data_IF_504558081925
#
_entry.id   IF_504558081925
#
_cell.length_a   1.000
_cell.length_b   1.000
_cell.length_c   1.000
_cell.angle_alpha   90.00
_cell.angle_beta   90.00
_cell.angle_gamma   90.00
#
_symmetry.space_group_name_H-M   'P 1'
#
loop_
_entity.id
_entity.type
_entity.pdbx_description
1 polymer ?
#
# COMPACT_ATOMS: atom_id res chain seq x y z
N UNK A 1 5.32 0.38 9.33
CA UNK A 1 6.01 1.83 8.53
C UNK A 1 5.01 1.81 7.17
N UNK A 2 3.78 2.09 7.27
CA UNK A 2 2.89 2.32 5.87
C UNK A 2 3.61 4.11 4.97
N UNK A 3 4.43 3.61 3.94
CA UNK A 3 4.46 5.09 3.40
C UNK A 3 3.80 5.29 2.14
N UNK A 4 2.40 5.22 2.63
CA UNK A 4 0.86 5.05 1.49
C UNK A 4 0.72 6.49 1.35
N UNK A 5 1.21 7.35 1.31
CA UNK A 5 0.97 9.01 0.88
C UNK A 5 0.88 8.76 -0.43
N UNK A 6 2.47 8.33 -1.14
CA UNK A 6 2.54 8.74 -1.94
C UNK A 6 1.90 8.49 -3.14
N UNK A 7 1.43 6.90 -3.03
CA UNK A 7 0.34 6.15 -3.06
C UNK A 7 -0.50 6.37 -3.52
N UNK A 8 -1.63 7.12 -2.28
CA UNK A 8 -2.80 7.72 -2.29
C UNK A 8 -3.25 9.04 -3.33
N UNK A 9 -1.74 9.89 -3.56
CA UNK A 9 -1.89 11.03 -4.52
C UNK A 9 -1.51 10.34 -5.54
N UNK A 10 -0.86 9.26 -6.10
CA UNK A 10 -0.75 8.91 -7.47
C UNK A 10 -2.26 8.42 -8.08
N UNK A 11 -2.97 7.96 -7.04
CA UNK A 11 -4.19 7.07 -7.31
C UNK A 11 -5.52 8.61 -7.22
N UNK A 12 -4.71 9.40 -6.68
CA UNK A 12 -5.83 10.37 -6.02
C UNK A 12 -5.82 11.70 -8.02
N UNK A 13 -4.61 11.67 -8.29
CA UNK A 13 -4.64 12.46 -9.22
C UNK A 13 -4.68 11.81 -10.68
N UNK A 14 -4.93 9.89 -10.59
CA UNK A 14 -5.08 9.79 -12.03
C UNK A 14 -6.74 9.29 -11.79
N UNK A 15 -7.54 9.15 -11.10
CA UNK A 15 -8.91 9.00 -10.49
C UNK A 15 -10.05 10.44 -10.90
N UNK A 16 -8.78 11.56 -10.39
CA UNK A 16 -9.41 12.75 -10.70
C UNK A 16 -9.12 13.27 -12.17
N UNK A 17 -7.79 12.64 -12.81
CA UNK A 17 -8.04 13.01 -14.44
C UNK A 17 -9.42 12.28 -15.22
N UNK A 18 -9.49 10.39 -14.46
CA UNK A 18 -10.16 9.83 -15.27
C UNK A 18 -11.84 10.20 -15.21
N UNK A 19 -12.06 10.99 -13.73
CA UNK A 19 -13.66 10.83 -13.87
C UNK A 19 -14.28 12.49 -13.70
N UNK A 20 -12.98 13.39 -13.45
CA UNK A 20 -13.23 14.93 -14.32
C UNK A 20 -13.09 14.91 -15.67
N UNK A 21 -14.07 15.06 -16.50
CA UNK A 21 -13.55 15.90 -17.40
C UNK A 21 -13.34 17.18 -17.48
N UNK A 22 -13.74 18.03 -16.28
CA UNK A 22 -13.23 19.10 -16.13
C UNK A 22 -12.06 19.63 -16.11
N UNK A 23 -10.65 19.02 -16.69
CA UNK A 23 -9.27 19.80 -16.55
C UNK A 23 -8.93 20.61 -15.48
N UNK A 24 -9.51 20.56 -14.96
CA UNK A 24 -9.31 21.77 -13.22
C UNK A 24 -8.82 20.55 -11.89
N UNK A 25 -8.01 20.23 -11.84
CA UNK A 25 -7.12 19.77 -10.80
C UNK A 25 -7.08 20.93 -10.00
N UNK A 26 -7.30 21.07 -8.71
CA UNK A 26 -7.04 21.97 -6.88
C UNK A 26 -5.62 21.45 -6.87
N UNK A 27 -4.68 21.86 -6.43
CA UNK A 27 -3.36 20.96 -5.95
C UNK A 27 -2.46 21.94 -4.77
N UNK A 28 -3.40 22.65 -4.21
CA UNK A 28 -3.12 23.20 -2.87
C UNK A 28 -2.64 22.45 -2.01
N UNK A 29 -1.74 22.04 -1.05
CA UNK A 29 -1.62 20.92 -0.38
C UNK A 29 -0.35 21.33 0.38
N UNK A 30 -0.58 21.53 2.07
CA UNK A 30 0.74 21.74 2.87
C UNK A 30 1.13 20.67 2.93
N UNK A 31 2.16 20.47 2.58
CA UNK A 31 3.33 18.91 2.68
C UNK A 31 3.79 18.90 4.39
N UNK A 32 3.84 19.96 5.15
CA UNK A 32 4.65 19.81 6.49
C UNK A 32 3.34 18.89 7.14
N UNK A 33 1.63 18.71 6.93
CA UNK A 33 0.94 18.11 7.55
C UNK A 33 0.97 16.90 7.47
N UNK A 34 1.17 16.61 6.11
CA UNK A 34 1.61 15.07 5.45
C UNK A 34 2.36 14.30 6.37
N UNK A 35 3.49 14.65 6.78
CA UNK A 35 4.80 14.21 7.10
C UNK A 35 4.49 14.01 8.66
N UNK A 36 3.48 14.22 9.26
CA UNK A 36 3.37 14.06 10.96
C UNK A 36 3.01 12.75 11.36
N UNK A 37 2.00 12.23 9.92
CA UNK A 37 0.70 11.61 10.40
C UNK A 37 1.30 10.09 10.05
N UNK A 38 2.90 10.29 9.83
CA UNK A 38 2.75 8.45 9.78
C UNK A 38 3.55 7.57 11.24
N UNK A 39 3.60 8.43 11.98
CA UNK A 39 4.34 7.53 13.07
C UNK A 39 3.23 6.95 14.15
N UNK A 40 2.13 6.75 13.76
CA UNK A 40 0.95 5.68 14.52
C UNK A 40 1.37 4.50 13.92
N UNK A 41 1.62 2.97 14.58
CA UNK A 41 1.63 2.07 14.37
C UNK A 41 0.62 1.37 13.80
N UNK A 42 -0.67 1.76 13.61
CA UNK A 42 -1.57 1.12 12.76
C UNK A 42 -1.85 1.98 11.39
N UNK A 43 -2.01 1.42 10.64
CA UNK A 43 -1.77 1.59 9.56
C UNK A 43 -3.54 2.59 8.78
N UNK A 44 -3.96 2.25 9.91
CA UNK A 44 -5.90 2.84 9.29
C UNK A 44 -5.77 4.17 8.96
N UNK A 45 -5.36 5.65 10.12
CA UNK A 45 -5.62 6.81 9.64
C UNK A 45 -5.22 7.18 8.22
N UNK A 46 -4.55 6.15 7.36
CA UNK A 46 -4.00 6.93 6.25
C UNK A 46 -5.45 6.51 5.48
N UNK A 47 -6.01 5.29 5.44
CA UNK A 47 -6.93 4.73 5.05
C UNK A 47 -8.32 5.48 4.84
N UNK A 48 -8.42 5.99 6.45
CA UNK A 48 -9.68 7.14 6.48
C UNK A 48 -9.27 8.27 6.12
N UNK A 49 -8.20 8.83 5.68
CA UNK A 49 -7.87 9.99 5.21
C UNK A 49 -7.88 9.93 3.95
N UNK A 50 -7.83 9.36 3.06
CA UNK A 50 -7.93 8.60 1.75
C UNK A 50 -9.34 8.87 1.45
N UNK A 51 -9.97 8.11 2.63
CA UNK A 51 -11.52 8.00 1.92
C UNK A 51 -12.68 9.44 2.45
N UNK A 52 -12.21 10.18 3.25
CA UNK A 52 -12.21 11.16 3.47
C UNK A 52 -12.06 12.77 2.76
N UNK A 53 -11.14 12.85 2.42
CA UNK A 53 -10.56 13.41 1.18
C UNK A 53 -11.26 12.97 0.12
N UNK A 54 -11.74 12.13 -0.32
CA UNK A 54 -12.41 11.22 -1.13
C UNK A 54 -13.86 11.48 -1.38
N UNK A 55 -14.41 11.47 -0.24
CA UNK A 55 -15.94 12.00 -0.14
C UNK A 55 -15.66 13.48 -0.08
N UNK A 56 -15.01 13.93 0.37
CA UNK A 56 -14.89 15.55 0.53
C UNK A 56 -15.12 16.32 -0.96
N UNK A 57 -13.78 15.53 -2.14
CA UNK A 57 -13.77 15.98 -3.80
C UNK A 57 -15.42 15.76 -3.79
N UNK A 58 -15.54 14.36 -3.64
CA UNK A 58 -17.26 13.96 -4.13
C UNK A 58 -18.34 14.66 -3.67
N UNK A 59 -18.45 15.65 -2.52
CA UNK A 59 -19.36 16.31 -1.96
C UNK A 59 -20.19 15.25 -1.53
N UNK A 60 -19.89 14.02 -0.75
CA UNK A 60 -20.65 13.00 -0.02
C UNK A 60 -19.97 13.43 1.46
N UNK A 61 -21.04 12.57 2.18
CA UNK A 61 -21.30 12.40 3.28
C UNK A 61 -21.59 10.84 3.70
N UNK A 62 -20.53 9.63 3.63
CA UNK A 62 -20.59 8.61 3.83
C UNK A 62 -20.15 8.26 4.77
N UNK A 63 -20.51 6.75 5.56
CA UNK A 63 -19.86 6.30 6.58
C UNK A 63 -18.52 6.17 6.29
N UNK A 64 -17.72 6.42 7.78
CA UNK A 64 -16.56 6.23 7.88
C UNK A 64 -16.09 4.30 7.48
N UNK A 65 -15.27 3.86 5.94
CA UNK A 65 -15.30 2.91 5.62
C UNK A 65 -15.07 1.65 6.59
N UNK A 66 -15.38 0.57 6.24
CA UNK A 66 -14.88 -0.43 6.90
C UNK A 66 -13.73 -1.19 7.16
N UNK A 67 -13.16 -1.41 8.09
CA UNK A 67 -11.81 -1.95 8.64
C UNK A 67 -11.85 -3.29 8.51
N UNK A 68 -11.56 -3.50 7.80
CA UNK A 68 -11.83 -6.12 7.83
C UNK A 68 -10.92 -5.73 8.14
N UNK A 69 -10.32 -7.21 9.07
CA UNK A 69 -9.44 -8.03 9.97
C UNK A 69 -8.34 -8.71 9.17
N UNK A 70 -7.97 -9.39 9.20
CA UNK A 70 -7.46 -10.81 9.02
C UNK A 70 -8.06 -11.22 7.14
N UNK A 71 -7.27 -10.52 6.40
CA UNK A 71 -8.11 -11.41 4.70
C UNK A 71 -8.22 -12.47 4.84
N UNK A 72 -7.47 -13.65 5.69
CA UNK A 72 -7.63 -14.72 5.78
C UNK A 72 -8.68 -15.66 6.42
N UNK A 73 -9.11 -14.89 7.40
CA UNK A 73 -10.72 -14.88 8.12
C UNK A 73 -11.52 -15.10 6.78
N UNK A 74 -11.43 -14.84 5.96
CA UNK A 74 -12.45 -15.00 4.62
C UNK A 74 -12.32 -16.47 4.24
N UNK A 75 -11.80 -17.62 4.72
CA UNK A 75 -11.64 -18.71 4.80
C UNK A 75 -11.65 -19.44 6.09
N UNK A 76 -12.78 -20.61 5.98
CA UNK A 76 -12.36 -21.57 7.02
C UNK A 76 -11.25 -22.15 7.28
N UNK A 77 -10.84 -22.12 8.50
CA UNK A 77 -9.17 -22.56 9.39
C UNK A 77 -8.87 -23.69 8.84
N UNK A 78 -9.91 -24.86 8.48
CA UNK A 78 -9.45 -26.29 7.82
C UNK A 78 -9.28 -25.85 6.44
N UNK A 79 -9.15 -24.72 5.77
CA UNK A 79 -8.87 -24.70 4.40
C UNK A 79 -7.16 -24.61 4.12
N UNK A 80 -6.84 -23.40 5.24
CA UNK A 80 -5.56 -23.00 5.54
C UNK A 80 -4.41 -23.87 5.96
N UNK A 81 -4.87 -25.28 6.63
CA UNK A 81 -3.89 -25.47 7.59
C UNK A 81 -3.71 -26.93 7.02
N UNK A 82 -2.23 -27.40 6.99
CA UNK A 82 -1.26 -28.77 6.80
C UNK A 82 -0.37 -28.21 5.61
N UNK A 83 -0.01 -29.28 5.14
CA UNK A 83 1.23 -29.70 4.57
C UNK A 83 0.76 -30.09 3.17
N UNK A 84 0.62 -29.25 2.40
CA UNK A 84 -0.13 -29.50 0.89
C UNK A 84 -0.04 -28.37 -0.03
N UNK A 85 0.34 -29.33 -1.30
CA UNK A 85 0.92 -28.48 -2.66
C UNK A 85 0.22 -27.59 -2.79
N UNK A 86 0.90 -26.28 -3.33
CA UNK A 86 0.36 -25.07 -3.80
C UNK A 86 -0.62 -25.58 -4.94
N UNK A 87 -1.00 -26.04 -5.51
CA UNK A 87 -1.93 -26.45 -6.67
C UNK A 87 -3.22 -26.77 -5.91
N UNK A 88 -2.95 -27.67 -4.56
CA UNK A 88 -4.52 -28.05 -3.27
C UNK A 88 -4.57 -27.48 -2.87
N UNK A 89 -3.83 -26.40 -2.37
CA UNK A 89 -4.06 -25.23 -1.81
C UNK A 89 -4.85 -24.29 -2.03
N UNK A 90 -4.50 -23.71 -3.26
CA UNK A 90 -5.28 -22.71 -4.37
C UNK A 90 -6.82 -23.06 -4.45
N UNK A 91 -6.50 -24.82 -4.60
CA UNK A 91 -8.18 -25.06 -5.42
C UNK A 91 -8.71 -25.06 -4.00
N UNK A 92 -8.28 -25.45 -2.69
CA UNK A 92 -9.33 -25.50 -1.55
C UNK A 92 -9.95 -24.22 -1.53
N UNK A 93 -8.44 -23.12 -1.76
CA UNK A 93 -8.92 -22.01 -1.17
C UNK A 93 -10.25 -21.18 -1.79
N UNK A 94 -9.89 -21.21 -3.62
CA UNK A 94 -10.83 -20.25 -4.13
C UNK A 94 -12.58 -21.78 -4.30
N UNK A 95 -12.39 -22.50 -3.72
CA UNK A 95 -13.69 -23.52 -4.22
C UNK A 95 -14.39 -23.54 -2.71
N UNK A 96 -13.88 -23.02 -1.71
CA UNK A 96 -14.39 -22.89 -0.34
C UNK A 96 -15.49 -21.31 -0.55
N UNK A 97 -16.69 -21.22 0.23
CA UNK A 97 -17.11 -20.67 0.70
C UNK A 97 -17.11 -19.83 1.38
N UNK A 98 -16.71 -18.25 0.41
CA UNK A 98 -16.29 -17.20 1.81
C UNK A 98 -17.47 -16.69 2.46
N UNK A 99 -17.88 -16.24 3.94
CA UNK A 99 -18.52 -15.27 4.82
C UNK A 99 -19.13 -14.27 3.71
N UNK A 100 -20.28 -13.62 4.43
CA UNK A 100 -20.64 -12.83 4.09
C UNK A 100 -20.23 -11.65 5.03
N UNK A 101 -20.32 -11.53 5.89
CA UNK A 101 -19.41 -11.13 7.30
C UNK A 101 -18.24 -10.96 7.56
N UNK A 102 -17.72 -9.99 8.07
CA UNK A 102 -16.21 -10.07 8.36
C UNK A 102 -15.76 -9.09 9.65
N UNK A 103 -15.22 -9.53 10.83
CA UNK A 103 -14.23 -8.35 11.96
C UNK A 103 -13.81 -7.57 11.55
N UNK A 104 -14.47 -5.80 11.56
CA UNK A 104 -14.59 -4.68 11.27
C UNK A 104 -14.06 -4.24 12.52
N UNK A 105 -13.00 -4.03 12.80
CA UNK A 105 -12.34 -2.52 13.28
C UNK A 105 -12.51 -1.40 13.81
N UNK A 106 -12.80 -1.03 12.21
CA UNK A 106 -13.58 0.71 12.61
C UNK A 106 -14.69 0.73 13.07
N UNK A 107 -15.96 -0.26 13.44
CA UNK A 107 -16.97 -0.44 13.28
C UNK A 107 -17.25 -0.82 14.90
N UNK A 108 -16.36 -1.37 15.21
CA UNK A 108 -16.28 -1.84 16.94
C UNK A 108 -16.38 -0.86 17.94
N UNK A 109 -17.58 -1.25 18.28
CA UNK A 109 -18.08 -0.31 19.81
C UNK A 109 -17.38 -1.15 20.19
N UNK A 110 -16.88 -0.44 21.48
CA UNK A 110 -16.44 -0.85 22.71
C UNK A 110 -16.90 -2.33 23.45
N UNK A 111 -18.50 -2.20 23.41
CA UNK A 111 -19.40 -2.80 23.85
C UNK A 111 -19.84 -3.98 23.21
N UNK A 112 -19.73 -4.18 21.94
CA UNK A 112 -20.10 -5.03 21.06
C UNK A 112 -18.84 -6.29 21.09
N UNK A 113 -19.49 -7.61 21.08
CA UNK A 113 -18.65 -8.72 21.53
C UNK A 113 -17.93 -9.40 19.71
N UNK A 114 -19.29 -9.02 18.78
CA UNK A 114 -19.09 -9.52 17.71
C UNK A 114 -19.26 -8.22 16.31
N UNK A 115 -17.92 -7.51 16.36
CA UNK A 115 -18.62 -6.26 15.48
C UNK A 115 -18.30 -6.80 14.19
N UNK A 116 -19.05 -7.55 13.08
CA UNK A 116 -19.46 -7.59 12.13
C UNK A 116 -20.07 -7.05 11.10
N UNK A 117 -19.21 -6.83 10.43
CA UNK A 117 -20.09 -5.87 8.91
C UNK A 117 -19.98 -6.58 7.75
N UNK A 118 -21.25 -6.48 7.14
CA UNK A 118 -21.31 -7.16 6.03
C UNK A 118 -20.38 -7.14 4.86
N UNK A 119 -19.71 -7.65 3.99
CA UNK A 119 -19.02 -7.41 3.11
C UNK A 119 -19.41 -7.19 2.04
N UNK A 120 -19.27 -6.06 1.24
CA UNK A 120 -20.48 -5.86 0.34
C UNK A 120 -20.09 -6.17 -0.84
N UNK A 121 -21.46 -5.82 -1.42
CA UNK A 121 -21.94 -7.19 -2.46
C UNK A 121 -21.32 -7.00 -3.80
N UNK A 122 -20.99 -5.90 -3.95
CA UNK A 122 -20.71 -5.07 -5.23
C UNK A 122 -19.23 -3.93 -4.54
N UNK A 123 -17.62 -3.97 -5.26
CA UNK A 123 -16.94 -3.12 -5.30
C UNK A 123 -16.68 -2.17 -6.51
N UNK A 124 -16.42 -0.83 -6.59
CA UNK A 124 -16.26 -0.60 -8.11
C UNK A 124 -14.70 0.22 -8.23
N UNK A 125 -14.10 -0.75 -6.98
CA UNK A 125 -12.61 -0.71 -7.09
C UNK A 125 -12.04 -1.47 -5.78
N UNK A 126 -10.89 -1.52 -6.23
CA UNK A 126 -9.97 -2.49 -4.60
C UNK A 126 -8.50 -1.69 -4.81
N UNK A 127 -8.14 -1.60 -3.81
CA UNK A 127 -6.51 -1.70 -3.34
C UNK A 127 -6.23 -1.93 -2.41
N UNK A 128 -4.39 -3.05 -2.55
CA UNK A 128 -4.22 -3.71 -1.31
C UNK A 128 -2.66 -3.53 -1.62
N UNK A 129 -2.09 -3.68 -0.45
CA UNK A 129 -1.07 -3.83 -0.08
C UNK A 129 -0.28 -5.28 0.52
N UNK A 130 0.39 -6.25 -0.44
CA UNK A 130 0.38 -7.72 -0.05
C UNK A 130 1.70 -8.48 0.63
N UNK A 131 1.29 -8.72 1.17
CA UNK A 131 2.73 -9.03 1.92
C UNK A 131 4.09 -10.00 1.35
N UNK A 132 5.29 -9.03 1.42
CA UNK A 132 6.52 -9.83 0.15
C UNK A 132 7.47 -10.09 0.55
N UNK A 133 7.04 -11.12 2.11
CA UNK A 133 8.37 -11.78 2.82
C UNK A 133 8.78 -13.10 2.09
N UNK A 134 7.80 -13.59 1.42
CA UNK A 134 8.46 -14.88 0.64
C UNK A 134 9.04 -14.35 -0.96
N UNK A 135 8.56 -13.21 -1.15
CA UNK A 135 8.94 -12.77 -2.50
C UNK A 135 10.08 -11.76 -2.42
N UNK A 136 10.34 -11.10 -1.72
CA UNK A 136 11.77 -10.20 -1.51
C UNK A 136 12.75 -10.41 -1.47
N UNK A 137 14.07 -9.98 -1.68
CA UNK A 137 15.43 -10.17 -2.38
C UNK A 137 15.42 -10.17 -0.55
N UNK A 138 15.34 -10.01 0.48
CA UNK A 138 15.95 -9.86 1.60
C UNK A 138 14.94 -11.16 2.89
N UNK A 139 14.01 -11.40 1.74
CA UNK A 139 13.50 -12.82 2.18
C UNK A 139 13.43 -13.54 1.92
N UNK A 140 12.77 -15.36 2.19
CA UNK A 140 13.17 -16.41 2.02
C UNK A 140 13.06 -16.91 0.49
N UNK A 141 12.27 -16.02 -0.57
CA UNK A 141 12.10 -16.28 -1.72
C UNK A 141 11.06 -18.08 -1.68
N UNK A 142 10.58 -18.13 -1.49
CA UNK A 142 9.77 -19.11 -1.65
C UNK A 142 9.06 -18.71 -2.01
N UNK A 143 7.80 -18.11 -3.12
CA UNK A 143 7.04 -17.44 -3.49
C UNK A 143 5.60 -18.47 -3.54
N UNK A 144 5.36 -19.20 -4.26
CA UNK A 144 4.11 -20.32 -3.84
C UNK A 144 4.52 -21.04 -3.22
N UNK A 145 5.29 -21.12 -2.67
CA UNK A 145 5.50 -22.76 -1.71
C UNK A 145 5.80 -21.58 -0.19
N UNK A 146 6.05 -20.07 -0.28
CA UNK A 146 5.53 -19.52 0.93
C UNK A 146 4.78 -19.52 1.97
N UNK A 147 5.13 -18.87 3.35
CA UNK A 147 3.55 -19.02 4.31
C UNK A 147 2.92 -17.96 3.71
N UNK A 148 3.38 -17.03 3.14
CA UNK A 148 2.34 -16.01 2.26
C UNK A 148 1.84 -16.49 1.42
N UNK A 149 1.77 -16.98 0.71
CA UNK A 149 0.85 -18.16 -0.51
C UNK A 149 -0.88 -17.86 -0.61
N UNK A 150 -1.04 -18.43 1.24
CA UNK A 150 -2.45 -18.66 1.30
C UNK A 150 -3.09 -16.67 1.31
N UNK A 151 -1.92 -15.77 1.54
CA UNK A 151 -2.86 -13.94 1.48
C UNK A 151 -3.00 -14.25 0.41
N UNK A 152 -2.23 -14.06 -0.83
CA UNK A 152 -2.87 -14.05 -2.21
C UNK A 152 -3.76 -14.76 -2.46
N UNK A 153 -3.70 -16.00 -2.10
CA UNK A 153 -5.05 -17.15 -2.61
C UNK A 153 -6.36 -16.05 -2.44
N UNK A 154 -6.37 -15.93 -1.01
CA UNK A 154 -7.69 -15.80 -0.29
C UNK A 154 -8.04 -14.15 -1.24
N UNK A 155 -7.33 -13.44 -0.98
CA UNK A 155 -7.06 -11.67 -1.93
C UNK A 155 -7.99 -12.31 -3.51
N UNK A 156 -7.18 -12.68 -4.06
CA UNK A 156 -7.64 -13.61 -5.02
C UNK A 156 -9.42 -13.75 -5.59
N UNK A 157 -9.18 -14.96 -4.56
CA UNK A 157 -10.56 -15.37 -4.35
C UNK A 157 -11.88 -14.44 -4.13
N UNK A 158 -11.57 -13.42 -3.00
CA UNK A 158 -12.30 -12.09 -2.42
C UNK A 158 -12.30 -11.15 -3.95
N UNK A 159 -11.42 -10.88 -4.79
CA UNK A 159 -11.41 -10.05 -5.77
C UNK A 159 -12.25 -11.13 -7.24
N UNK A 160 -11.84 -11.71 -6.96
CA UNK A 160 -13.01 -13.05 -8.30
C UNK A 160 -14.33 -12.78 -8.23
N UNK A 161 -14.48 -13.58 -6.88
CA UNK A 161 -15.80 -13.44 -6.62
C UNK A 161 -16.84 -11.88 -6.14
N UNK A 162 -16.30 -11.32 -5.94
CA UNK A 162 -16.62 -9.71 -5.87
C UNK A 162 -16.62 -8.97 -7.41
N UNK A 163 -16.12 -9.67 -8.06
CA UNK A 163 -16.03 -9.12 -9.69
C UNK A 163 -15.61 -7.57 -9.62
N UNK A 164 -14.67 -7.49 -8.55
CA UNK A 164 -13.92 -5.79 -8.19
C UNK A 164 -13.31 -5.80 -10.19
N UNK A 165 -14.05 -4.45 -10.54
CA UNK A 165 -13.83 -3.75 -12.00
C UNK A 165 -12.27 -3.73 -11.76
N UNK A 166 -11.65 -2.84 -11.23
CA UNK A 166 -10.60 -2.24 -11.45
C UNK A 166 -9.67 -2.76 -9.88
N UNK A 167 -8.48 -3.17 -9.53
CA UNK A 167 -7.79 -3.66 -8.56
C UNK A 167 -6.46 -2.62 -8.75
N UNK A 168 -5.24 -2.55 -7.73
CA UNK A 168 -4.59 -1.94 -7.41
C UNK A 168 -4.11 -2.47 -6.86
N UNK A 169 -2.88 -3.22 -6.79
CA UNK A 169 -1.90 -4.34 -5.91
C UNK A 169 -0.55 -3.73 -5.54
N UNK A 170 -0.38 -2.68 -4.56
CA UNK A 170 1.26 -2.32 -4.28
C UNK A 170 1.88 -3.27 -3.74
N UNK A 171 3.07 -3.45 -4.07
CA UNK A 171 4.27 -4.11 -3.98
C UNK A 171 5.65 -3.64 -4.11
N UNK A 172 6.75 -4.84 -3.49
CA UNK A 172 7.98 -4.51 -3.72
C UNK A 172 8.61 -5.00 -5.23
N UNK A 173 9.27 -4.18 -5.76
CA UNK A 173 9.58 -4.85 -7.16
C UNK A 173 9.97 -6.39 -7.83
N UNK A 174 10.21 -6.91 -6.62
CA UNK A 174 10.47 -8.44 -6.61
C UNK A 174 8.95 -9.27 -6.55
N UNK A 175 7.59 -8.68 -6.37
CA UNK A 175 7.11 -9.49 -6.72
C UNK A 175 6.69 -10.71 -7.95
N UNK A 176 6.50 -11.41 -7.84
CA UNK A 176 5.90 -12.72 -8.62
C UNK A 176 4.49 -12.07 -9.14
N UNK A 177 4.42 -12.50 -10.65
CA UNK A 177 3.34 -12.16 -11.56
C UNK A 177 3.05 -12.95 -11.95
N UNK A 178 3.70 -13.99 -12.01
CA UNK A 178 3.00 -15.38 -12.73
C UNK A 178 1.96 -15.87 -11.51
N UNK A 179 2.58 -15.54 -10.39
CA UNK A 179 1.99 -16.19 -9.35
C UNK A 179 0.12 -15.38 -9.45
N UNK A 180 0.59 -13.97 -9.61
CA UNK A 180 -0.89 -12.91 -9.83
C UNK A 180 -1.77 -13.27 -11.09
N UNK A 181 -0.95 -14.07 -11.71
CA UNK A 181 -1.52 -14.13 -13.22
C UNK A 181 -2.29 -15.77 -13.14
N UNK A 182 -1.95 -16.66 -12.43
CA UNK A 182 -2.36 -17.74 -12.24
C UNK A 182 -3.27 -18.01 -11.27
N UNK A 183 -3.59 -17.33 -10.39
CA UNK A 183 -4.24 -16.89 -8.92
C UNK A 183 -5.52 -16.07 -10.05
N UNK A 184 -5.26 -14.64 -10.66
CA UNK A 184 -6.76 -14.46 -11.20
C UNK A 184 -6.91 -14.84 -12.61
N UNK A 185 -6.30 -15.64 -13.17
CA UNK A 185 -6.92 -16.32 -14.12
C UNK A 185 -7.05 -15.43 -15.06
N UNK A 186 -7.90 -15.72 -16.37
CA UNK A 186 -8.23 -15.21 -17.19
C UNK A 186 -9.37 -13.15 -17.06
N UNK A 187 -10.00 -13.35 -16.07
CA UNK A 187 -10.87 -12.50 -15.57
C UNK A 187 -10.35 -11.35 -15.48
N UNK A 188 -8.87 -11.02 -15.46
CA UNK A 188 -7.61 -10.01 -15.05
C UNK A 188 -6.87 -9.49 -15.96
N UNK A 189 -6.96 -8.31 -16.56
CA UNK A 189 -5.90 -8.37 -17.44
C UNK A 189 -4.51 -7.12 -16.48
N UNK A 190 -3.59 -7.39 -16.32
CA UNK A 190 -2.18 -7.03 -15.48
C UNK A 190 -1.74 -6.30 -16.38
N UNK A 191 -1.27 -4.63 -15.43
CA UNK A 191 -0.48 -4.25 -15.81
C UNK A 191 0.45 -3.73 -14.76
N UNK A 192 1.67 -4.01 -15.04
CA UNK A 192 2.88 -3.53 -14.23
C UNK A 192 3.38 -2.53 -14.05
N UNK A 193 3.09 -1.36 -13.18
CA UNK A 193 3.71 -0.06 -13.24
C UNK A 193 4.95 0.07 -12.27
N UNK A 194 6.49 0.30 -12.39
CA UNK A 194 7.29 0.48 -11.35
C UNK A 194 7.60 2.23 -11.47
N UNK A 195 6.96 2.36 -9.88
CA UNK A 195 7.53 3.88 -9.61
C UNK A 195 8.02 4.19 -7.86
N UNK A 196 8.83 4.92 -8.23
CA UNK A 196 9.29 5.56 -6.63
C UNK A 196 8.96 7.09 -6.29
N UNK A 197 9.29 7.39 -5.08
CA UNK A 197 9.58 9.33 -5.30
C UNK A 197 10.45 9.27 -5.93
N UNK A 198 11.61 9.33 -6.20
CA UNK A 198 12.24 10.11 -6.70
C UNK A 198 11.87 10.24 -8.20
N UNK A 199 10.90 9.27 -8.99
CA UNK A 199 10.05 10.00 -10.14
C UNK A 199 9.45 10.85 -10.42
N UNK A 200 8.41 11.51 -9.17
CA UNK A 200 7.97 12.32 -8.69
C UNK A 200 8.65 13.39 -8.11
N UNK A 201 9.77 13.39 -7.78
CA UNK A 201 10.30 14.75 -7.51
C UNK A 201 11.26 14.71 -6.31
N UNK A 202 10.78 13.45 -5.52
CA UNK A 202 11.81 13.24 -4.43
C UNK A 202 12.16 12.95 -4.41
N UNK A 203 13.56 13.56 -4.63
CA UNK A 203 15.23 12.98 -4.96
C UNK A 203 15.94 12.20 -4.14
N UNK A 204 16.03 12.78 -2.91
CA UNK A 204 16.28 11.88 -1.78
C UNK A 204 15.91 10.98 -1.07
N UNK A 205 14.43 9.98 -1.51
CA UNK A 205 14.23 8.95 -1.06
C UNK A 205 14.53 8.02 -2.14
N UNK A 206 15.10 6.72 -2.18
CA UNK A 206 15.21 5.14 -2.86
C UNK A 206 14.22 4.28 -2.33
N UNK A 207 13.23 4.42 -2.89
CA UNK A 207 12.09 3.59 -2.31
C UNK A 207 10.99 3.25 -3.48
N UNK A 208 12.07 2.20 -4.58
CA UNK A 208 10.90 1.88 -5.80
C UNK A 208 9.86 0.87 -5.23
N UNK A 209 8.94 1.19 -5.61
CA UNK A 209 7.75 0.18 -5.37
C UNK A 209 6.74 -0.22 -7.02
N UNK A 210 6.33 -1.47 -6.62
CA UNK A 210 5.57 -1.79 -8.20
C UNK A 210 4.29 -1.66 -7.75
N UNK A 211 3.29 -1.36 -8.68
CA UNK A 211 1.60 -0.83 -8.79
C UNK A 211 1.23 -1.89 -9.85
N UNK A 212 0.83 -2.79 -9.33
CA UNK A 212 -0.06 -3.95 -10.18
C UNK A 212 -1.63 -3.73 -10.26
N UNK A 213 -2.19 -3.24 -11.49
CA UNK A 213 -3.47 -2.50 -12.03
C UNK A 213 -4.03 -4.19 -12.39
N UNK A 214 -5.15 -4.69 -11.82
CA UNK A 214 -5.51 -5.73 -12.45
C UNK A 214 -7.05 -5.36 -13.09
N UNK A 215 -7.31 -5.27 -14.41
CA UNK A 215 -8.24 -4.62 -15.10
C UNK A 215 -9.22 -6.22 -15.69
N UNK A 216 -10.58 -5.74 -14.40
CA UNK A 216 -11.44 -7.19 -15.21
C UNK A 216 -11.87 -6.95 -16.76
N UNK A 217 -12.02 -8.14 -17.55
CA UNK A 217 -11.82 -8.11 -18.86
C UNK A 217 -13.32 -8.31 -19.19
N UNK A 218 -14.19 -7.95 -18.47
CA UNK A 218 -15.71 -7.87 -18.86
C UNK A 218 -16.22 -6.54 -18.79
N UNK A 219 -15.85 -6.01 -17.21
CA UNK A 219 -16.20 -4.95 -16.41
C UNK A 219 -15.73 -4.11 -16.59
N UNK A 220 -14.30 -3.37 -17.29
CA UNK A 220 -13.48 -2.51 -17.76
C UNK A 220 -13.71 -2.95 -19.24
N UNK A 221 -12.96 -1.34 -19.79
CA UNK A 221 -12.38 -0.96 -20.92
C UNK A 221 -10.95 0.15 -21.03
N UNK A 222 -9.76 -0.32 -21.53
CA UNK A 222 -8.69 0.32 -21.81
C UNK A 222 -8.65 2.20 -22.50
N UNK A 223 -8.96 2.75 -21.79
CA UNK A 223 -9.35 3.92 -22.83
C UNK A 223 -7.50 4.45 -23.10
N UNK A 224 -6.87 4.55 -22.01
CA UNK A 224 -5.25 4.75 -22.02
C UNK A 224 -4.19 3.82 -21.82
N UNK A 225 -3.41 3.61 -22.27
CA UNK A 225 -2.08 3.12 -22.21
C UNK A 225 -1.75 3.18 -20.32
N UNK A 226 -1.65 2.43 -18.96
CA UNK A 226 -1.11 2.45 -17.82
C UNK A 226 0.22 3.21 -17.71
N UNK A 227 1.23 2.73 -18.60
CA UNK A 227 2.50 3.07 -18.28
C UNK A 227 2.64 4.69 -18.78
N UNK A 228 1.65 4.97 -20.41
CA UNK A 228 1.78 6.79 -20.91
C UNK A 228 1.00 7.35 -19.55
N UNK A 229 -0.03 7.28 -18.89
CA UNK A 229 -0.75 7.95 -17.68
C UNK A 229 0.67 8.14 -16.30
N UNK A 230 1.13 6.95 -16.06
CA UNK A 230 2.03 6.85 -15.04
C UNK A 230 3.24 7.87 -15.56
N UNK A 231 3.58 7.93 -16.51
CA UNK A 231 4.64 8.81 -17.39
C UNK A 231 4.35 10.20 -17.09
N UNK A 232 3.25 10.55 -17.85
CA UNK A 232 2.44 11.96 -17.75
C UNK A 232 2.45 12.46 -16.14
N UNK A 233 2.05 11.33 -15.56
CA UNK A 233 1.64 12.42 -14.20
C UNK A 233 3.29 12.34 -13.38
N UNK A 234 3.92 11.30 -13.74
CA UNK A 234 5.28 11.81 -13.13
C UNK A 234 6.21 12.59 -13.58
N UNK A 235 6.39 12.73 -14.82
CA UNK A 235 6.69 14.18 -15.22
C UNK A 235 6.50 15.68 -14.99
N UNK A 236 4.64 15.31 -15.28
CA UNK A 236 3.94 16.85 -14.01
C UNK A 236 4.54 16.96 -12.81
N UNK A 237 4.33 15.83 -11.62
CA UNK A 237 4.62 15.98 -10.04
C UNK A 237 5.89 16.13 -10.16
N UNK A 238 6.90 15.76 -10.69
CA UNK A 238 8.81 15.49 -11.11
C UNK A 238 9.04 17.18 -11.14
N UNK A 239 8.03 18.17 -11.80
CA UNK A 239 7.97 19.76 -12.44
C UNK A 239 7.65 20.43 -11.42
N UNK A 240 6.73 20.27 -10.28
CA UNK A 240 6.41 21.00 -9.74
C UNK A 240 7.17 20.60 -8.04
N UNK A 241 7.46 19.50 -7.89
CA UNK A 241 8.07 18.81 -6.55
C UNK A 241 9.80 19.00 -6.99
N UNK A 242 10.27 19.30 -5.74
CA UNK A 242 12.07 19.26 -6.52
C UNK A 242 12.74 19.49 -4.89
N UNK A 243 12.46 18.77 -4.37
CA UNK A 243 12.47 18.16 -3.00
C UNK A 243 14.39 18.07 -2.70
N UNK A 244 15.21 18.66 -1.82
CA UNK A 244 16.13 18.23 -1.51
C UNK A 244 16.41 17.59 -0.64
N UNK A 245 17.80 17.00 -0.25
CA UNK A 245 18.07 16.24 1.07
C UNK A 245 17.75 16.79 2.37
N UNK A 246 17.97 18.03 2.50
CA UNK A 246 17.72 18.87 3.80
C UNK A 246 16.68 18.74 4.00
N UNK A 247 15.03 18.48 2.88
CA UNK A 247 13.45 18.82 3.03
C UNK A 247 13.15 17.30 4.13
N UNK A 248 14.08 16.52 4.11
CA UNK A 248 13.38 15.35 4.83
C UNK A 248 14.51 15.09 6.15
N UNK A 249 15.92 15.73 6.50
CA UNK A 249 16.06 16.17 8.00
C UNK A 249 15.50 16.91 8.59
N UNK A 250 14.29 16.39 8.81
CA UNK A 250 13.55 16.83 10.24
C UNK A 250 13.98 16.76 11.69
N UNK A 251 14.88 15.69 11.87
CA UNK A 251 15.55 15.75 13.35
C UNK A 251 15.88 16.88 13.69
N UNK A 252 15.50 17.56 14.77
CA UNK A 252 15.80 18.66 16.31
C UNK A 252 17.86 18.31 16.21
N UNK A 253 18.27 19.61 16.80
CA UNK A 253 19.40 19.22 17.37
C UNK A 253 19.35 18.39 18.48
N UNK A 254 18.12 18.74 19.29
CA UNK A 254 18.11 17.81 20.06
C UNK A 254 18.50 16.28 20.02
N UNK A 255 17.26 15.79 19.19
CA UNK A 255 17.30 14.31 18.42
C UNK A 255 19.21 14.29 18.21
N UNK A 256 19.44 14.83 17.32
CA UNK A 256 20.68 14.52 16.84
C UNK A 256 21.74 14.54 18.01
N UNK A 257 21.51 15.25 18.41
CA UNK A 257 22.46 15.25 20.20
C UNK A 257 22.37 13.96 20.95
N UNK A 258 20.80 13.39 21.14
CA UNK A 258 20.48 11.97 21.23
C UNK A 258 21.27 10.93 21.13
N UNK A 259 20.83 11.02 19.55
CA UNK A 259 21.64 9.88 18.90
C UNK A 259 23.10 10.01 18.56
N UNK A 260 23.94 11.11 18.70
CA UNK A 260 25.25 11.07 18.93
C UNK A 260 25.75 10.95 19.61
N UNK A 261 25.01 10.91 20.94
CA UNK A 261 25.50 10.45 21.95
C UNK A 261 25.03 8.68 22.34
N UNK A 262 24.19 8.34 21.39
CA UNK A 262 24.14 6.63 21.63
C UNK A 262 25.20 6.13 20.84
N UNK A 263 25.24 6.52 19.50
CA UNK A 263 26.12 6.08 18.80
C UNK A 263 27.89 6.26 19.32
N UNK A 264 27.80 7.59 20.05
CA UNK A 264 29.42 7.21 20.99
C UNK A 264 29.56 6.19 22.31
N UNK A 265 28.61 5.63 22.23
CA UNK A 265 28.35 4.65 23.59
C UNK A 265 28.52 3.42 22.98
N UNK A 266 27.79 3.19 21.59
CA UNK A 266 28.07 1.97 21.44
C UNK A 266 29.86 1.39 20.59
N UNK A 267 29.94 2.74 20.16
CA UNK A 267 31.60 2.42 19.72
C UNK A 267 32.37 2.89 20.67
N UNK A 268 32.35 3.11 22.14
CA UNK A 268 33.01 3.67 22.60
C UNK A 268 34.11 4.84 22.46
N UNK A 269 33.71 5.69 22.14
CA UNK A 269 34.14 6.36 21.50
C UNK A 269 33.83 7.67 22.85
N UNK A 270 34.36 9.16 23.02
CA UNK A 270 33.91 9.92 23.68
C UNK A 270 33.04 11.09 23.58
N UNK A 271 31.52 10.93 23.95
CA UNK A 271 31.00 11.91 23.09
C UNK A 271 31.66 13.17 23.24
N UNK A 272 31.59 14.10 22.10
CA UNK A 272 31.54 15.58 22.60
C UNK A 272 30.39 16.70 22.03
N UNK A 273 29.45 16.83 23.26
CA UNK A 273 28.52 17.79 23.22
C UNK A 273 28.07 18.86 22.50
N UNK A 274 29.14 19.63 22.37
CA UNK A 274 29.55 20.87 21.09
C UNK A 274 30.08 20.83 19.78
N UNK A 275 30.27 19.89 19.65
CA UNK A 275 30.86 19.45 18.17
C UNK A 275 30.05 19.33 17.54
N UNK A 276 29.80 20.54 16.13
CA UNK A 276 28.88 20.39 15.42
C UNK A 276 29.17 19.30 13.89
N UNK A 277 30.69 19.13 14.18
CA UNK A 277 31.07 18.03 13.12
C UNK A 277 30.99 16.43 13.82
N UNK A 278 29.74 15.85 13.62
CA UNK A 278 29.53 14.60 13.70
C UNK A 278 30.58 13.53 12.83
N UNK A 279 31.24 13.73 12.34
CA UNK A 279 31.91 12.50 11.71
C UNK A 279 32.99 11.97 12.42
N UNK A 280 33.79 12.42 13.68
CA UNK A 280 34.43 11.40 14.39
C UNK A 280 33.79 10.62 15.02
N UNK A 281 32.45 10.37 15.07
CA UNK A 281 31.77 9.15 15.13
C UNK A 281 31.73 8.09 14.57
N UNK A 282 32.18 8.20 13.02
CA UNK A 282 32.20 7.33 12.05
C UNK A 282 33.27 6.96 11.85
N UNK A 283 34.75 7.23 12.22
CA UNK A 283 35.97 7.48 11.54
C UNK A 283 36.73 6.67 12.71
N UNK A 284 36.46 6.07 13.77
CA UNK A 284 36.55 5.45 14.90
C UNK A 284 36.09 4.07 15.18
#
# INVERSE_FOLDING_TARGET
MCSGSGTAECARAVLQKTINESGLVDWDMDIRTVCQWEYEPKCWPVLRDMHDWGMGVLGRSERSPCLFGDIMDLNPSSVLHGASSYATKKRRVLESRMPIWCVCLAHHAPDDPYPLCAIPEKLDSGCSGLPCQDMSRAGLRMMSAGRTAPVYMTHAKFVLQKKIPLLTVECTPDLDMDMMYDLHSDRYQWYRLVTGPADVGHRALARQRVYCIGAHTELTTRLHDPTEVLNAVSARMKHTVQTRVSDYLCASDYEVLLEAQQVAIRRKVPFKPRCLDLRYLLTS
#
